data_IF_393227644736
#
_entry.id   IF_393227644736
#
_cell.length_a   1.000
_cell.length_b   1.000
_cell.length_c   1.000
_cell.angle_alpha   90.00
_cell.angle_beta   90.00
_cell.angle_gamma   90.00
#
_symmetry.space_group_name_H-M   'P 1'
#
loop_
_entity.id
_entity.type
_entity.pdbx_description
1 polymer ?
#
# COMPACT_ATOMS: atom_id res chain seq x y z
N UNK A 1 -12.00 0.98 7.96
CA UNK A 1 -10.47 0.80 6.88
C UNK A 1 -10.06 -0.14 7.96
N UNK A 2 -9.13 -1.26 7.24
CA UNK A 2 -8.38 -2.19 7.76
C UNK A 2 -7.09 -2.17 7.48
N UNK A 3 -6.16 -2.62 8.65
CA UNK A 3 -4.56 -2.54 8.26
C UNK A 3 -3.89 -3.73 9.06
N UNK A 4 -2.45 -3.62 8.85
CA UNK A 4 -1.51 -4.81 9.21
C UNK A 4 -0.51 -4.72 9.77
N UNK A 5 -0.04 -4.79 10.63
CA UNK A 5 1.66 -5.11 10.83
C UNK A 5 2.19 -6.05 10.68
N UNK A 6 3.29 -6.62 11.23
CA UNK A 6 3.89 -7.90 11.87
C UNK A 6 3.08 -8.41 12.91
N UNK A 7 3.09 -7.57 13.81
CA UNK A 7 2.31 -8.25 15.39
C UNK A 7 0.76 -8.28 15.11
N UNK A 8 -0.02 -7.29 14.08
CA UNK A 8 -1.22 -7.56 14.28
C UNK A 8 -2.58 -7.08 13.14
N UNK A 9 -3.57 -7.29 12.69
CA UNK A 9 -4.78 -7.10 12.02
C UNK A 9 -5.15 -6.68 12.70
N UNK A 10 -5.75 -5.41 12.39
CA UNK A 10 -7.24 -4.45 12.87
C UNK A 10 -7.96 -3.74 11.64
N UNK A 11 -9.43 -3.79 12.19
CA UNK A 11 -10.03 -3.37 11.11
C UNK A 11 -11.24 -2.37 12.31
N UNK A 12 -11.24 -0.90 11.80
CA UNK A 12 -12.75 -0.23 12.09
C UNK A 12 -13.85 0.06 11.10
N UNK A 13 -14.70 -0.38 11.22
CA UNK A 13 -16.28 0.02 10.28
C UNK A 13 -16.76 1.01 11.21
N UNK A 14 -17.28 2.12 10.32
CA UNK A 14 -18.63 3.01 11.01
C UNK A 14 -19.86 3.21 9.93
N UNK A 15 -20.53 3.46 10.74
CA UNK A 15 -21.74 2.91 10.06
C UNK A 15 -23.10 3.50 11.51
N UNK A 16 -24.53 3.79 10.81
CA UNK A 16 -25.41 3.74 11.63
C UNK A 16 -26.00 2.40 11.32
N UNK A 17 -26.93 2.06 12.15
CA UNK A 17 -27.53 0.88 12.35
C UNK A 17 -28.67 0.29 11.38
N UNK A 18 -29.39 1.96 10.69
CA UNK A 18 -30.07 1.67 9.30
C UNK A 18 -29.04 3.24 8.66
N UNK A 19 -28.98 2.11 7.28
CA UNK A 19 -28.03 2.24 6.43
C UNK A 19 -28.57 4.07 5.62
N UNK A 20 -27.37 4.93 6.19
CA UNK A 20 -27.61 6.20 5.47
C UNK A 20 -26.22 6.64 5.42
N UNK A 21 -26.07 7.88 4.51
CA UNK A 21 -24.39 8.91 4.14
C UNK A 21 -24.10 9.35 5.31
N UNK A 22 -23.14 8.87 6.04
CA UNK A 22 -22.19 9.55 7.12
C UNK A 22 -21.64 10.75 5.90
N UNK A 23 -22.04 11.92 6.97
CA UNK A 23 -21.54 13.35 6.59
C UNK A 23 -19.93 13.11 6.62
N UNK A 24 -18.95 12.75 5.91
CA UNK A 24 -17.32 12.53 5.75
C UNK A 24 -16.60 13.92 5.69
N UNK A 25 -17.79 14.91 5.38
CA UNK A 25 -17.16 16.32 5.35
C UNK A 25 -16.93 16.63 7.28
N UNK A 26 -17.88 16.39 8.06
CA UNK A 26 -18.31 17.13 9.43
C UNK A 26 -17.43 16.12 10.53
N UNK A 27 -16.73 14.76 10.02
CA UNK A 27 -16.51 13.79 11.19
C UNK A 27 -14.64 13.81 10.43
N UNK A 28 -13.67 13.26 11.15
CA UNK A 28 -12.31 12.31 10.90
C UNK A 28 -12.62 11.77 9.93
N UNK A 29 -11.40 11.67 8.68
CA UNK A 29 -11.08 10.04 8.15
C UNK A 29 -11.09 8.91 8.94
N UNK A 30 -11.73 7.63 8.46
CA UNK A 30 -11.98 6.61 8.87
C UNK A 30 -10.78 5.59 9.54
N UNK A 31 -9.29 6.43 8.55
CA UNK A 31 -8.10 6.17 8.74
C UNK A 31 -7.38 7.00 10.06
N UNK A 32 -7.87 8.06 10.15
CA UNK A 32 -7.30 8.96 11.35
C UNK A 32 -8.09 8.37 12.54
N UNK A 33 -9.37 7.62 12.11
CA UNK A 33 -10.38 7.11 13.97
C UNK A 33 -9.09 5.99 14.31
N UNK A 34 -9.22 5.17 13.13
CA UNK A 34 -8.31 4.18 13.22
C UNK A 34 -6.81 4.16 13.85
N UNK A 35 -6.40 4.91 13.32
CA UNK A 35 -4.93 5.33 14.11
C UNK A 35 -5.22 6.24 15.60
N UNK A 36 -6.21 6.82 16.01
CA UNK A 36 -6.11 7.23 17.02
C UNK A 36 -6.82 6.11 17.98
N UNK A 37 -7.32 4.82 17.75
CA UNK A 37 -7.91 4.03 18.74
C UNK A 37 -6.19 3.34 18.19
N UNK A 38 -6.00 2.87 17.31
CA UNK A 38 -4.98 1.98 17.64
C UNK A 38 -3.51 2.23 17.23
N UNK A 39 -2.94 3.71 17.64
CA UNK A 39 -1.80 3.67 16.90
C UNK A 39 -1.32 3.90 18.45
N UNK A 40 -1.75 4.54 19.11
CA UNK A 40 -0.86 4.36 20.60
C UNK A 40 -0.66 2.89 21.22
N UNK A 41 -1.31 2.06 20.67
CA UNK A 41 -0.88 0.49 20.68
C UNK A 41 0.40 -0.36 20.23
N UNK A 42 -0.08 0.38 18.90
CA UNK A 42 1.11 0.05 18.04
C UNK A 42 2.45 0.50 18.54
N UNK A 43 2.24 2.12 18.57
CA UNK A 43 3.82 2.87 19.07
C UNK A 43 4.55 2.36 20.48
N UNK A 44 3.65 1.85 21.28
CA UNK A 44 4.36 1.36 22.57
C UNK A 44 5.01 -0.09 22.68
N UNK A 45 4.39 -1.18 22.08
CA UNK A 45 5.02 -1.88 21.95
C UNK A 45 6.08 -2.41 20.80
N UNK A 46 6.93 -3.29 21.35
CA UNK A 46 8.50 -3.80 20.71
C UNK A 46 8.06 -4.52 19.72
N UNK A 47 7.97 -4.04 18.19
CA UNK A 47 7.35 -5.02 16.68
C UNK A 47 8.50 -5.86 16.61
N UNK A 48 7.77 -6.72 16.13
CA UNK A 48 8.86 -8.06 14.95
C UNK A 48 8.82 -7.19 14.07
N UNK A 49 10.18 -7.77 12.86
CA UNK A 49 10.79 -7.08 12.13
C UNK A 49 9.43 -7.41 11.16
N UNK A 50 9.55 -6.37 10.65
CA UNK A 50 8.70 -6.22 8.70
C UNK A 50 9.33 -7.69 7.75
N UNK A 51 11.10 -7.40 8.07
CA UNK A 51 11.91 -8.20 6.99
C UNK A 51 11.74 -9.49 7.38
N UNK A 52 12.00 -9.45 8.79
CA UNK A 52 11.37 -11.32 8.92
C UNK A 52 10.16 -11.87 8.78
N UNK A 53 9.42 -10.62 9.01
CA UNK A 53 7.59 -11.79 9.24
C UNK A 53 7.42 -11.50 7.53
N UNK A 54 7.53 -10.37 6.73
CA UNK A 54 7.03 -10.64 5.49
C UNK A 54 8.28 -10.09 4.34
N UNK A 55 9.10 -11.50 4.58
CA UNK A 55 10.44 -11.42 3.84
C UNK A 55 10.14 -11.17 2.29
N UNK A 56 10.64 -10.47 1.50
CA UNK A 56 10.55 -10.60 -0.24
C UNK A 56 10.65 -12.00 -0.66
N UNK A 57 9.83 -12.30 -0.92
CA UNK A 57 9.78 -13.95 -2.03
C UNK A 57 10.28 -13.57 -2.89
N UNK A 58 11.45 -14.86 -3.31
CA UNK A 58 11.94 -14.72 -4.19
C UNK A 58 11.31 -14.68 -5.80
N UNK A 59 10.19 -15.08 -5.67
CA UNK A 59 9.00 -14.96 -7.28
C UNK A 59 9.17 -13.34 -7.67
N UNK A 60 9.19 -12.89 -6.78
CA UNK A 60 9.14 -10.60 -6.70
C UNK A 60 10.66 -10.46 -7.23
N UNK A 61 10.55 -9.62 -8.41
CA UNK A 61 11.46 -8.24 -8.94
C UNK A 61 11.36 -7.32 -8.80
N UNK A 62 12.42 -6.78 -8.38
CA UNK A 62 12.27 -4.95 -8.36
C UNK A 62 12.67 -4.62 -9.85
N UNK A 63 11.98 -3.90 -10.25
CA UNK A 63 11.74 -3.44 -11.86
C UNK A 63 11.77 -1.95 -12.06
N UNK A 64 12.47 -1.40 -13.05
CA UNK A 64 12.18 0.11 -13.22
C UNK A 64 10.65 0.25 -14.50
N UNK A 65 9.63 0.97 -13.76
CA UNK A 65 8.27 1.45 -14.88
C UNK A 65 8.56 2.95 -15.17
N UNK A 66 8.03 3.27 -16.38
CA UNK A 66 7.36 4.64 -16.54
C UNK A 66 6.54 5.00 -15.80
N UNK A 67 6.39 6.00 -15.10
CA UNK A 67 5.24 6.54 -14.32
C UNK A 67 4.14 7.19 -15.19
N UNK A 68 4.39 7.47 -16.17
CA UNK A 68 3.32 7.83 -17.27
C UNK A 68 2.28 6.56 -18.05
N UNK A 69 2.99 5.66 -18.26
CA UNK A 69 2.54 4.22 -18.76
C UNK A 69 2.56 3.18 -18.05
N UNK A 70 2.70 2.83 -16.97
CA UNK A 70 2.98 1.78 -16.21
C UNK A 70 3.78 0.73 -16.55
N UNK A 71 4.03 0.87 -17.61
CA UNK A 71 4.93 0.05 -18.35
C UNK A 71 6.39 0.03 -17.96
N UNK A 72 7.21 -1.44 -18.56
CA UNK A 72 8.87 -0.85 -17.59
C UNK A 72 9.47 -0.44 -19.13
N UNK A 73 9.93 1.02 -17.92
CA UNK A 73 10.74 1.50 -18.38
C UNK A 73 12.29 1.03 -19.09
N UNK A 74 12.48 1.58 -20.47
CA UNK A 74 13.96 1.19 -21.04
C UNK A 74 15.09 2.12 -20.91
N UNK A 75 15.59 2.18 -21.44
CA UNK A 75 16.46 3.39 -21.65
C UNK A 75 15.96 5.20 -22.57
N UNK A 76 15.06 4.27 -22.84
CA UNK A 76 14.38 5.50 -23.92
C UNK A 76 13.81 6.61 -22.79
N UNK A 77 13.05 6.19 -21.72
CA UNK A 77 12.28 6.64 -20.79
C UNK A 77 13.04 7.03 -19.63
N UNK A 78 12.12 8.44 -19.77
CA UNK A 78 13.15 9.20 -18.54
C UNK A 78 12.32 9.57 -17.08
N UNK A 79 11.21 8.99 -17.46
CA UNK A 79 10.19 9.36 -16.39
C UNK A 79 9.90 7.82 -15.53
N UNK A 80 10.77 7.48 -14.99
CA UNK A 80 10.88 6.81 -13.62
C UNK A 80 10.94 6.26 -12.22
N UNK A 81 10.11 4.83 -11.76
CA UNK A 81 10.14 4.57 -10.42
C UNK A 81 10.28 3.72 -10.16
N UNK A 82 10.91 2.59 -9.18
CA UNK A 82 10.95 1.41 -8.98
C UNK A 82 9.55 0.73 -8.82
N UNK A 83 9.38 -0.52 -9.18
CA UNK A 83 8.13 -0.93 -8.60
C UNK A 83 8.04 -2.67 -8.34
N UNK A 84 7.39 -3.60 -7.86
CA UNK A 84 7.92 -4.73 -7.46
C UNK A 84 6.39 -5.59 -8.06
N UNK A 85 7.26 -6.56 -8.86
CA UNK A 85 6.44 -7.77 -9.80
C UNK A 85 6.77 -9.23 -9.59
N UNK A 86 5.38 -9.62 -9.83
CA UNK A 86 5.84 -11.19 -10.07
C UNK A 86 6.90 -11.46 -11.38
N UNK A 87 7.96 -12.25 -11.03
CA UNK A 87 8.49 -12.68 -12.05
C UNK A 87 7.82 -13.29 -13.12
N UNK A 88 6.68 -13.93 -13.16
CA UNK A 88 6.20 -14.89 -14.10
C UNK A 88 4.94 -13.81 -14.67
N UNK A 89 5.08 -12.52 -14.42
CA UNK A 89 3.67 -11.55 -14.80
C UNK A 89 4.28 -10.29 -14.89
N UNK A 90 5.46 -9.55 -15.48
CA UNK A 90 5.84 -8.64 -15.70
C UNK A 90 5.00 -7.63 -17.00
N UNK A 91 4.88 -6.15 -17.03
CA UNK A 91 4.49 -5.62 -18.32
C UNK A 91 5.26 -5.97 -18.94
N UNK A 92 4.99 -5.24 -20.51
CA UNK A 92 5.57 -4.88 -21.24
C UNK A 92 6.48 -3.39 -21.33
N UNK A 93 7.46 -3.22 -22.47
CA UNK A 93 7.85 -2.26 -22.27
C UNK A 93 7.83 -0.78 -22.90
N UNK A 94 7.90 0.21 -22.51
CA UNK A 94 7.68 2.15 -22.81
C UNK A 94 9.27 2.12 -23.17
N UNK A 95 9.10 2.63 -24.40
CA UNK A 95 10.49 2.70 -25.32
C UNK A 95 10.51 4.28 -25.36
N UNK A 96 9.87 5.21 -24.83
CA UNK A 96 9.69 6.21 -24.63
C UNK A 96 8.67 7.46 -25.79
N UNK A 97 9.12 8.25 -25.77
CA UNK A 97 7.89 8.83 -26.87
C UNK A 97 7.07 9.38 -26.92
N UNK A 98 6.79 9.96 -25.32
CA UNK A 98 5.33 10.46 -24.91
C UNK A 98 5.64 11.84 -23.96
#
# INVERSE_FOLDING_TARGET
FVGCTPDYVSGIWIGYENPSTIPTNDYENIGQIWKNVFGDIADSEEHKSFDDTFPMPDTVVKLDYCTRTGLLATNGCSSRATGYYKASNTPDYCYGGH
#
